data_IF_842939833070
#
_entry.id   IF_842939833070
#
_cell.length_a   1.000
_cell.length_b   1.000
_cell.length_c   1.000
_cell.angle_alpha   90.00
_cell.angle_beta   90.00
_cell.angle_gamma   90.00
#
_symmetry.space_group_name_H-M   'P 1'
#
loop_
_entity.id
_entity.type
_entity.pdbx_description
1 polymer ?
#
# COMPACT_ATOMS: atom_id res chain seq x y z
N UNK A 1 9.28 14.87 27.76
CA UNK A 1 10.35 15.30 26.86
C UNK A 1 10.48 17.03 27.02
N UNK A 2 11.70 17.29 26.86
CA UNK A 2 11.66 18.98 26.91
C UNK A 2 12.18 19.24 25.58
N UNK A 3 11.34 19.94 24.98
CA UNK A 3 11.99 20.97 24.12
C UNK A 3 12.76 21.21 23.91
N UNK A 4 14.05 21.30 23.23
CA UNK A 4 15.66 21.72 23.12
C UNK A 4 14.65 23.50 22.88
N UNK A 5 15.29 24.05 23.65
CA UNK A 5 15.23 25.62 23.46
C UNK A 5 16.78 26.21 23.16
N UNK A 6 17.80 26.05 23.31
CA UNK A 6 18.88 26.47 22.85
C UNK A 6 19.95 25.29 22.26
N UNK A 7 20.61 26.28 21.13
CA UNK A 7 21.65 25.51 20.40
C UNK A 7 22.51 24.30 20.98
N UNK A 8 22.66 24.71 22.38
CA UNK A 8 23.36 23.42 23.04
C UNK A 8 22.68 22.29 23.31
N UNK A 9 21.35 22.40 23.73
CA UNK A 9 20.24 21.52 24.28
C UNK A 9 20.14 20.72 22.75
N UNK A 10 20.31 21.60 21.85
CA UNK A 10 20.00 20.83 20.43
C UNK A 10 21.42 19.73 19.76
N UNK A 11 22.08 20.00 20.17
CA UNK A 11 23.43 19.64 19.94
C UNK A 11 24.00 18.37 20.93
N UNK A 12 23.69 18.43 22.18
CA UNK A 12 23.12 17.31 22.73
C UNK A 12 22.77 16.29 22.63
N UNK A 13 21.48 16.96 21.89
CA UNK A 13 20.58 15.40 21.51
C UNK A 13 21.16 14.92 20.35
N UNK A 14 21.54 15.63 19.30
CA UNK A 14 22.12 15.39 18.65
C UNK A 14 23.42 14.45 18.39
N UNK A 15 24.35 14.89 19.57
CA UNK A 15 25.49 13.97 19.73
C UNK A 15 25.05 12.31 20.26
N UNK A 16 24.14 12.34 21.38
CA UNK A 16 23.44 11.50 21.66
C UNK A 16 22.17 11.00 20.99
N UNK A 17 22.35 11.02 20.05
CA UNK A 17 21.09 10.13 18.94
C UNK A 17 22.52 9.61 17.76
N UNK A 18 23.59 9.55 17.78
CA UNK A 18 24.81 8.94 16.85
C UNK A 18 23.98 9.20 15.66
N UNK A 19 23.51 10.38 14.93
CA UNK A 19 23.16 10.54 13.52
C UNK A 19 24.53 11.28 12.85
N UNK A 20 25.31 11.65 13.42
CA UNK A 20 26.86 12.61 13.07
C UNK A 20 27.76 12.06 14.15
N UNK A 21 28.79 11.91 13.86
CA UNK A 21 29.88 11.33 14.43
C UNK A 21 30.12 12.80 15.36
N UNK A 22 31.22 12.78 16.39
CA UNK A 22 31.15 13.54 17.16
C UNK A 22 32.72 14.67 16.42
N UNK A 23 33.16 14.15 14.83
CA UNK A 23 33.94 15.37 14.39
C UNK A 23 33.19 15.97 13.22
N UNK A 24 31.96 15.35 12.95
CA UNK A 24 31.16 15.63 12.02
C UNK A 24 29.83 16.41 12.53
N UNK A 25 29.99 16.80 13.71
CA UNK A 25 29.39 17.69 14.45
C UNK A 25 30.17 18.91 14.35
N UNK A 26 31.41 18.97 15.04
CA UNK A 26 32.37 19.85 15.25
C UNK A 26 32.21 20.60 14.04
N UNK A 27 32.54 19.71 12.89
CA UNK A 27 33.11 20.54 11.64
C UNK A 27 31.57 20.93 11.15
N UNK A 28 30.69 20.58 11.20
CA UNK A 28 29.12 21.23 11.09
C UNK A 28 29.00 22.89 11.73
N UNK A 29 28.96 22.79 13.22
CA UNK A 29 29.06 23.83 13.96
C UNK A 29 30.04 24.89 13.88
N UNK A 30 31.36 24.91 13.80
CA UNK A 30 31.99 25.66 12.91
C UNK A 30 32.17 26.19 11.64
N UNK A 31 31.20 25.32 10.58
CA UNK A 31 31.14 25.69 9.46
C UNK A 31 29.94 27.00 9.48
N UNK A 32 28.87 26.46 10.16
CA UNK A 32 27.71 27.15 10.38
C UNK A 32 27.71 28.25 11.48
N UNK A 33 29.42 28.48 12.59
CA UNK A 33 29.23 29.53 13.25
C UNK A 33 27.92 29.29 14.67
N UNK A 34 27.99 28.12 14.73
CA UNK A 34 26.69 28.20 15.65
C UNK A 34 27.21 28.45 17.37
N UNK A 35 26.36 29.29 18.20
CA UNK A 35 26.98 29.17 19.34
C UNK A 35 25.92 28.68 20.73
N UNK A 36 26.34 28.18 21.20
CA UNK A 36 25.41 27.53 22.37
C UNK A 36 24.47 28.34 23.12
N UNK A 37 24.53 29.31 22.48
CA UNK A 37 22.95 29.99 23.01
C UNK A 37 22.50 30.77 22.19
N UNK A 38 22.85 30.18 20.86
CA UNK A 38 21.88 30.40 20.30
C UNK A 38 20.41 30.02 20.01
N UNK A 39 19.58 29.96 19.21
CA UNK A 39 18.05 29.32 19.49
C UNK A 39 17.92 28.08 19.02
N UNK A 40 18.17 26.95 19.34
CA UNK A 40 17.70 25.51 18.77
C UNK A 40 16.99 25.78 17.11
N UNK A 41 15.70 26.20 17.27
CA UNK A 41 15.17 26.28 16.23
C UNK A 41 16.03 26.73 14.71
N UNK A 42 16.32 27.91 14.39
CA UNK A 42 17.30 28.11 13.70
C UNK A 42 18.46 26.88 13.19
N UNK A 43 18.94 27.01 14.71
CA UNK A 43 19.86 25.90 14.55
C UNK A 43 19.82 24.40 14.09
N UNK A 44 18.98 23.71 13.92
CA UNK A 44 18.33 22.98 13.56
C UNK A 44 17.92 22.95 12.14
N UNK A 45 17.25 23.86 11.76
CA UNK A 45 17.37 24.43 10.54
C UNK A 45 18.50 24.62 9.42
N UNK A 46 19.91 25.09 9.70
CA UNK A 46 20.71 25.40 9.18
C UNK A 46 21.55 24.03 8.79
N UNK A 47 21.33 22.77 9.99
CA UNK A 47 21.84 21.69 9.58
C UNK A 47 20.91 20.60 8.57
N UNK A 48 19.99 21.08 8.44
CA UNK A 48 19.21 20.70 7.50
C UNK A 48 19.26 20.98 6.12
N UNK A 49 19.75 22.44 6.14
CA UNK A 49 19.90 23.71 4.55
C UNK A 49 21.55 22.30 4.27
N UNK A 50 22.50 22.50 5.35
CA UNK A 50 23.71 21.79 4.69
C UNK A 50 23.38 20.67 4.33
N UNK A 51 22.35 19.80 4.53
CA UNK A 51 21.80 18.45 4.28
C UNK A 51 23.09 17.06 5.32
N UNK A 52 23.29 17.60 6.60
CA UNK A 52 23.54 17.10 7.74
C UNK A 52 23.13 16.10 8.21
N UNK A 53 21.57 16.74 8.32
CA UNK A 53 20.49 15.83 8.93
C UNK A 53 19.14 15.94 8.21
N UNK A 54 18.32 15.30 8.17
CA UNK A 54 17.03 15.69 7.60
C UNK A 54 16.14 16.50 8.40
N UNK A 55 14.94 16.61 7.78
CA UNK A 55 14.01 17.05 8.29
C UNK A 55 13.08 16.58 9.83
N UNK A 56 12.99 15.36 8.97
CA UNK A 56 12.25 14.26 10.36
C UNK A 56 13.23 14.42 11.71
N UNK A 57 14.64 13.99 11.47
CA UNK A 57 15.79 13.95 11.99
C UNK A 57 15.35 15.66 13.42
N UNK A 58 15.89 16.52 12.43
CA UNK A 58 15.91 17.56 12.87
C UNK A 58 14.72 17.92 14.21
N UNK A 59 13.41 17.56 13.36
CA UNK A 59 11.89 17.66 14.36
C UNK A 59 12.08 16.93 15.63
N UNK A 60 12.80 15.46 15.44
CA UNK A 60 12.50 15.05 16.52
C UNK A 60 13.67 15.35 17.61
N UNK A 61 14.86 15.57 16.94
CA UNK A 61 15.71 16.22 18.26
C UNK A 61 15.40 17.22 18.69
N UNK A 62 14.42 18.32 18.29
CA UNK A 62 14.22 19.54 18.68
C UNK A 62 12.77 18.96 19.95
N UNK A 63 12.26 17.90 19.83
CA UNK A 63 11.44 17.24 20.41
C UNK A 63 12.20 16.72 21.67
N UNK A 64 13.23 16.66 21.71
CA UNK A 64 14.39 15.98 22.92
C UNK A 64 14.14 14.58 22.68
N UNK A 65 13.96 14.13 21.17
CA UNK A 65 13.77 12.46 20.82
C UNK A 65 15.48 12.27 20.00
N UNK A 66 16.21 11.39 21.50
CA UNK A 66 17.40 10.93 21.04
C UNK A 66 18.04 9.57 20.47
N UNK A 67 16.29 8.84 20.67
CA UNK A 67 16.39 7.84 20.02
C UNK A 67 15.56 7.28 19.00
N UNK A 68 15.61 6.12 18.35
CA UNK A 68 14.67 5.92 17.28
C UNK A 68 15.18 6.70 15.83
N UNK A 69 16.33 6.35 15.66
CA UNK A 69 16.75 6.57 14.64
C UNK A 69 17.43 6.21 13.61
N UNK A 70 17.57 4.38 14.14
CA UNK A 70 17.98 3.55 13.29
C UNK A 70 17.25 2.32 14.00
N UNK A 71 17.37 1.31 12.95
CA UNK A 71 16.48 -0.25 12.95
C UNK A 71 17.67 -0.89 12.47
N UNK A 72 18.12 -1.94 13.08
CA UNK A 72 19.29 -2.79 13.01
C UNK A 72 20.48 -1.68 12.25
N UNK A 73 21.06 -2.12 11.31
CA UNK A 73 21.73 -1.55 10.21
C UNK A 73 21.20 -0.44 9.35
N UNK A 74 20.06 0.24 9.78
CA UNK A 74 19.63 0.66 8.78
C UNK A 74 19.24 2.29 9.63
N UNK A 75 19.44 3.27 9.39
CA UNK A 75 19.24 4.86 9.80
C UNK A 75 18.27 4.98 8.94
N UNK A 76 17.01 5.68 9.75
CA UNK A 76 16.21 6.09 9.53
C UNK A 76 15.99 7.82 8.95
N UNK A 77 15.72 8.45 7.59
CA UNK A 77 16.12 9.57 7.08
C UNK A 77 14.88 10.27 7.06
N UNK A 78 13.61 9.86 6.03
CA UNK A 78 12.45 10.63 6.18
C UNK A 78 11.29 9.97 6.09
N UNK A 79 10.29 10.20 6.05
CA UNK A 79 8.96 10.38 6.26
C UNK A 79 8.08 9.71 4.46
N UNK A 80 8.35 8.70 4.03
CA UNK A 80 7.48 8.52 2.85
C UNK A 80 6.24 8.09 2.89
N UNK A 81 5.36 7.88 3.75
CA UNK A 81 4.15 7.89 3.76
C UNK A 81 3.57 7.47 5.06
N UNK A 82 2.55 7.41 5.31
CA UNK A 82 1.25 6.51 6.89
C UNK A 82 0.09 5.83 6.55
N UNK A 83 0.05 4.79 6.57
CA UNK A 83 -1.17 3.66 6.08
C UNK A 83 -1.53 3.10 7.66
N UNK A 84 -2.99 2.31 7.08
CA UNK A 84 -4.07 1.96 8.46
C UNK A 84 -2.69 0.82 9.35
N UNK A 85 -1.85 0.03 8.61
CA UNK A 85 -0.90 -0.63 9.27
C UNK A 85 0.31 -0.08 10.08
N UNK A 86 0.68 1.16 9.66
CA UNK A 86 1.88 1.64 10.40
C UNK A 86 3.01 3.32 9.17
N UNK A 87 3.90 3.06 9.15
CA UNK A 87 4.84 4.19 8.86
C UNK A 87 5.19 3.62 7.58
N UNK A 88 5.50 4.46 6.83
CA UNK A 88 6.95 3.91 5.66
C UNK A 88 7.91 5.26 5.71
N UNK A 89 9.17 4.90 5.79
CA UNK A 89 10.13 5.78 6.03
C UNK A 89 11.16 5.29 4.85
N UNK A 90 11.96 6.62 4.59
CA UNK A 90 12.81 6.18 3.82
C UNK A 90 14.06 6.13 4.62
N UNK A 91 15.16 5.37 4.17
CA UNK A 91 16.64 4.62 5.37
C UNK A 91 17.70 4.85 4.59
N UNK A 92 18.38 4.67 4.98
CA UNK A 92 19.89 4.51 4.71
C UNK A 92 20.21 3.43 5.01
N UNK A 93 21.01 1.60 4.24
CA UNK A 93 21.58 1.12 4.70
C UNK A 93 22.70 1.80 4.88
N UNK A 94 23.14 1.49 6.43
CA UNK A 94 24.82 1.61 6.80
C UNK A 94 25.76 0.64 6.76
N UNK A 95 25.87 -0.32 5.94
CA UNK A 95 26.61 -1.53 5.13
C UNK A 95 26.73 -1.22 3.96
N UNK A 96 25.46 -1.15 2.97
CA UNK A 96 25.84 -0.99 1.17
C UNK A 96 25.64 0.64 1.14
N UNK A 97 25.42 1.35 1.83
CA UNK A 97 25.10 3.22 1.69
C UNK A 97 23.68 3.08 0.72
N UNK A 98 23.12 2.32 0.40
CA UNK A 98 22.00 2.40 -0.78
C UNK A 98 20.88 2.65 0.53
N UNK A 99 19.85 4.00 -0.52
CA UNK A 99 18.60 4.41 0.23
C UNK A 99 17.65 3.05 -0.19
N UNK A 100 16.87 2.98 0.99
CA UNK A 100 15.79 2.12 0.73
C UNK A 100 14.55 2.64 1.65
N UNK A 101 13.50 1.92 1.36
CA UNK A 101 12.09 2.07 2.08
C UNK A 101 11.89 1.29 2.99
N UNK A 102 11.56 1.86 4.48
CA UNK A 102 11.27 0.82 5.18
C UNK A 102 9.73 0.88 5.81
N UNK A 103 8.86 0.01 5.73
CA UNK A 103 7.60 -0.07 6.40
C UNK A 103 7.54 -0.66 7.45
N UNK A 104 7.17 -0.45 8.86
CA UNK A 104 7.08 -0.56 9.96
C UNK A 104 5.85 -0.75 10.40
N UNK A 105 5.28 -1.91 11.22
CA UNK A 105 4.08 -1.85 11.92
C UNK A 105 4.04 -1.17 13.12
N UNK A 106 3.05 -0.25 13.15
CA UNK A 106 2.96 0.53 14.82
C UNK A 106 2.99 -0.69 16.22
N UNK A 107 3.48 -0.09 17.11
CA UNK A 107 4.00 -1.34 18.00
C UNK A 107 2.91 -1.46 18.68
N UNK A 108 1.68 -0.15 18.88
CA UNK A 108 0.43 -0.30 19.04
C UNK A 108 -0.55 -1.56 18.20
N UNK A 109 0.10 -1.85 17.55
CA UNK A 109 -0.85 -2.75 16.35
C UNK A 109 -0.05 -4.18 16.40
N UNK A 110 1.00 -4.20 17.27
CA UNK A 110 1.70 -5.51 17.15
C UNK A 110 0.71 -6.73 18.16
N UNK A 111 0.02 -5.75 18.67
CA UNK A 111 -1.35 -6.45 19.80
C UNK A 111 -1.81 -6.99 19.04
N UNK A 112 -2.51 -6.87 18.04
CA UNK A 112 -3.67 -7.04 17.03
C UNK A 112 -2.90 -7.81 16.00
N UNK A 113 -2.88 -9.07 16.44
CA UNK A 113 -2.84 -10.50 15.25
C UNK A 113 -3.13 -10.85 14.45
N UNK A 114 -4.45 -10.03 13.68
CA UNK A 114 -5.27 -9.61 12.83
C UNK A 114 -3.90 -8.69 11.71
N UNK A 115 -3.45 -7.71 12.19
CA UNK A 115 -2.61 -6.35 11.45
C UNK A 115 -1.23 -7.47 11.06
N UNK A 116 -0.36 -8.12 12.59
CA UNK A 116 0.32 -8.18 12.18
C UNK A 116 0.65 -9.40 10.80
N UNK A 117 -0.58 -10.50 11.39
CA UNK A 117 -0.42 -11.40 9.94
C UNK A 117 -0.63 -10.81 8.52
N UNK A 118 -1.52 -9.91 8.63
CA UNK A 118 -1.34 -9.14 7.36
C UNK A 118 -0.20 -8.43 6.50
N UNK A 119 0.66 -8.10 7.27
CA UNK A 119 1.86 -7.29 7.58
C UNK A 119 2.88 -8.29 7.03
N UNK A 120 3.04 -9.73 7.52
CA UNK A 120 3.89 -10.98 7.24
C UNK A 120 2.94 -11.41 5.58
N UNK A 121 1.94 -11.49 5.70
CA UNK A 121 1.17 -11.79 4.19
C UNK A 121 1.91 -11.02 3.00
N UNK A 122 1.70 -9.65 3.12
CA UNK A 122 1.78 -8.54 2.38
C UNK A 122 3.91 -8.45 2.30
N UNK A 123 4.39 -8.94 3.14
CA UNK A 123 5.90 -9.25 2.99
C UNK A 123 6.19 -10.39 1.94
N UNK A 124 5.70 -11.12 2.49
CA UNK A 124 5.58 -12.90 1.59
C UNK A 124 5.16 -12.59 0.03
N UNK A 125 4.51 -12.15 0.31
CA UNK A 125 3.89 -11.65 -1.20
C UNK A 125 5.12 -10.82 -2.02
N UNK A 126 5.21 -9.57 -1.24
CA UNK A 126 6.02 -9.00 -2.17
C UNK A 126 7.78 -9.55 -2.41
N UNK A 127 7.87 -10.19 -1.69
CA UNK A 127 9.30 -11.01 -1.96
C UNK A 127 9.18 -11.54 -2.51
N UNK A 128 8.01 -12.57 -2.99
CA UNK A 128 7.99 -13.56 -4.44
C UNK A 128 8.09 -12.23 -5.82
N UNK A 129 7.83 -11.41 -5.72
CA UNK A 129 8.03 -10.13 -6.91
C UNK A 129 8.94 -9.72 -7.28
N UNK A 130 9.68 -9.59 -8.18
CA UNK A 130 10.59 -9.14 -9.01
C UNK A 130 10.40 -8.69 -10.48
N UNK A 131 10.16 -7.37 -10.88
CA UNK A 131 9.61 -6.92 -12.18
C UNK A 131 9.90 -5.38 -11.94
N UNK A 132 10.07 -4.53 -13.03
CA UNK A 132 10.62 -3.64 -12.94
C UNK A 132 9.20 -2.74 -12.51
N UNK A 133 8.04 -2.98 -13.00
CA UNK A 133 7.01 -2.31 -12.51
C UNK A 133 6.21 -2.70 -11.19
N UNK A 134 6.72 -3.04 -10.39
CA UNK A 134 6.81 -3.84 -8.75
C UNK A 134 7.67 -3.29 -7.92
N UNK A 135 6.79 -2.71 -6.86
CA UNK A 135 8.08 -1.87 -6.05
C UNK A 135 8.46 -3.60 -5.01
N UNK A 136 10.04 -3.97 -5.58
CA UNK A 136 10.66 -5.00 -4.40
C UNK A 136 10.22 -4.72 -3.24
N UNK A 137 9.66 -5.88 -2.61
CA UNK A 137 10.43 -6.12 -0.95
C UNK A 137 11.61 -7.27 -1.25
N UNK A 138 12.35 -6.50 -0.62
CA UNK A 138 13.93 -6.99 -0.25
C UNK A 138 14.00 -8.25 0.94
N UNK A 139 13.60 -7.59 1.67
CA UNK A 139 13.47 -8.35 3.11
C UNK A 139 12.14 -8.02 4.46
N UNK A 140 12.25 -9.13 5.25
CA UNK A 140 11.65 -9.01 6.08
C UNK A 140 12.05 -8.84 7.33
N UNK A 141 12.39 -8.03 8.35
CA UNK A 141 13.20 -7.90 9.53
C UNK A 141 12.06 -8.12 11.31
N UNK A 142 12.11 -8.47 12.34
CA UNK A 142 12.17 -7.52 13.42
C UNK A 142 13.41 -7.26 14.81
N UNK A 143 12.51 -6.02 15.79
CA UNK A 143 13.87 -6.14 16.27
C UNK A 143 12.91 -5.87 17.56
N UNK A 144 14.00 -5.53 18.48
CA UNK A 144 13.45 -5.40 19.88
C UNK A 144 13.54 -3.45 20.08
N UNK A 145 12.22 -3.27 20.28
CA UNK A 145 11.82 -1.56 19.96
C UNK A 145 11.88 -1.66 21.63
N UNK A 146 12.12 0.15 21.93
CA UNK A 146 11.74 0.43 23.72
C UNK A 146 10.46 -0.22 24.31
N UNK A 147 9.12 -0.34 23.40
CA UNK A 147 7.78 -0.82 24.07
C UNK A 147 7.49 -2.10 23.66
N UNK A 148 8.46 -2.52 22.71
CA UNK A 148 7.88 -4.17 22.19
C UNK A 148 8.71 -4.53 20.85
N UNK A 149 8.33 -5.66 20.21
CA UNK A 149 8.66 -5.98 18.88
C UNK A 149 8.22 -4.92 17.58
N UNK A 150 9.50 -4.58 17.42
CA UNK A 150 9.07 -4.00 15.60
C UNK A 150 9.22 -4.55 14.73
N UNK A 151 8.25 -5.12 13.84
CA UNK A 151 8.47 -6.13 12.48
C UNK A 151 8.42 -4.52 11.72
N UNK A 152 9.38 -5.12 11.13
CA UNK A 152 9.52 -4.28 9.24
C UNK A 152 9.79 -4.80 8.32
N UNK A 153 9.78 -4.23 7.14
CA UNK A 153 10.00 -4.60 5.87
C UNK A 153 10.60 -3.38 4.95
N UNK A 154 11.92 -4.20 4.59
CA UNK A 154 12.52 -3.14 3.77
C UNK A 154 12.31 -3.76 1.94
N UNK A 155 11.89 -2.17 1.54
CA UNK A 155 11.82 -2.14 0.27
C UNK A 155 12.83 -1.66 -0.94
N UNK A 156 12.80 -1.51 -2.13
CA UNK A 156 13.36 -0.97 -2.94
C UNK A 156 12.56 0.60 -2.62
N UNK A 157 13.77 1.96 -2.65
CA UNK A 157 13.34 3.24 -2.78
C UNK A 157 12.83 3.42 -3.75
N UNK A 158 11.68 4.44 -4.12
CA UNK A 158 11.56 5.02 -5.14
C UNK A 158 11.54 6.65 -5.33
N UNK A 159 12.11 7.37 -6.01
CA UNK A 159 11.95 8.57 -5.62
C UNK A 159 10.71 9.08 -6.58
N UNK A 160 9.77 8.96 -6.09
CA UNK A 160 8.27 9.43 -6.88
C UNK A 160 7.00 9.31 -6.11
N UNK A 161 5.67 9.90 -6.81
CA UNK A 161 4.80 10.26 -6.38
C UNK A 161 3.43 9.31 -6.17
N UNK A 162 2.54 9.17 -5.29
CA UNK A 162 1.30 8.64 -5.83
C UNK A 162 0.62 9.39 -6.81
N UNK A 163 -0.03 8.60 -7.70
CA UNK A 163 -0.83 8.57 -8.69
C UNK A 163 -1.89 9.73 -8.23
N UNK A 164 -2.17 10.06 -7.42
CA UNK A 164 -3.45 10.34 -6.25
C UNK A 164 -3.13 12.06 -6.53
N UNK A 165 -1.31 11.72 -5.77
CA UNK A 165 -0.83 12.86 -5.57
C UNK A 165 -0.48 14.12 -6.52
N UNK A 166 0.20 12.73 -7.40
CA UNK A 166 0.28 13.55 -9.09
C UNK A 166 -0.64 14.44 -9.66
N UNK A 167 -2.16 13.75 -9.45
CA UNK A 167 -3.53 14.28 -9.89
C UNK A 167 -4.01 16.00 -9.25
N UNK A 168 -3.71 15.74 -7.89
CA UNK A 168 -3.40 16.82 -7.06
C UNK A 168 -2.39 18.11 -7.39
N UNK A 169 -1.02 17.65 -7.84
CA UNK A 169 -0.43 18.76 -8.45
C UNK A 169 -0.69 18.79 -9.30
N UNK A 170 -1.42 18.52 -10.51
CA UNK A 170 -1.72 19.09 -11.79
C UNK A 170 -3.31 19.74 -11.92
N UNK A 171 -3.55 19.74 -10.27
CA UNK A 171 -5.00 20.13 -10.03
C UNK A 171 -5.70 19.49 -11.19
N UNK A 172 -5.65 19.05 -11.92
CA UNK A 172 -6.60 18.49 -12.84
C UNK A 172 -5.62 16.85 -13.53
N UNK A 173 -6.51 16.34 -14.51
CA UNK A 173 -6.28 15.28 -15.62
C UNK A 173 -5.24 14.94 -15.60
N UNK A 174 -4.60 13.86 -15.70
CA UNK A 174 -2.78 13.14 -16.32
C UNK A 174 -3.54 13.31 -18.18
N UNK A 175 -2.29 14.09 -18.63
CA UNK A 175 -2.71 13.73 -20.45
C UNK A 175 -2.66 12.33 -20.51
N UNK A 176 -3.92 11.78 -21.31
CA UNK A 176 -4.38 10.49 -21.96
C UNK A 176 -3.23 9.29 -22.22
N UNK A 177 -1.78 10.12 -23.43
CA UNK A 177 -0.98 9.19 -23.61
C UNK A 177 -0.02 8.67 -22.07
N UNK A 178 0.10 9.82 -21.28
CA UNK A 178 1.01 9.23 -20.08
C UNK A 178 0.00 8.66 -19.08
N UNK A 179 -1.35 8.84 -19.30
CA UNK A 179 -2.49 8.11 -18.19
C UNK A 179 -2.37 6.16 -18.66
N UNK A 180 -2.49 6.31 -19.88
CA UNK A 180 -2.43 5.01 -20.75
C UNK A 180 -1.08 4.21 -20.48
N UNK A 181 0.10 5.00 -20.42
CA UNK A 181 1.80 4.48 -20.39
C UNK A 181 1.82 3.83 -18.73
N UNK A 182 1.11 4.90 -17.94
CA UNK A 182 1.26 4.46 -16.65
C UNK A 182 0.27 3.24 -16.21
N UNK A 183 -0.54 3.23 -16.73
CA UNK A 183 -1.70 1.98 -16.52
C UNK A 183 -1.36 0.80 -17.28
N UNK A 184 -0.59 0.56 -18.21
CA UNK A 184 -0.04 0.09 -19.20
C UNK A 184 1.61 -0.77 -18.12
N UNK A 185 2.35 0.04 -17.77
CA UNK A 185 2.87 -0.43 -16.54
C UNK A 185 2.54 -1.00 -15.16
N UNK A 186 1.44 -0.40 -14.88
CA UNK A 186 0.85 -1.24 -13.63
C UNK A 186 0.38 -2.55 -14.38
N UNK A 187 -0.37 -2.55 -15.74
CA UNK A 187 -0.96 -3.47 -15.90
C UNK A 187 0.25 -4.77 -16.10
N UNK A 188 1.75 -4.58 -16.59
CA UNK A 188 2.25 -5.21 -16.53
C UNK A 188 3.20 -5.73 -15.10
N UNK A 189 2.94 -4.88 -14.45
CA UNK A 189 3.16 -5.24 -12.43
C UNK A 189 2.06 -6.66 -12.37
N UNK A 190 0.87 -6.29 -12.65
CA UNK A 190 -0.10 -6.80 -12.26
C UNK A 190 -0.01 -8.24 -12.88
N UNK A 191 0.08 -8.37 -13.91
CA UNK A 191 0.24 -9.31 -14.94
C UNK A 191 1.62 -10.14 -14.59
N UNK A 192 3.01 -10.17 -14.16
CA UNK A 192 3.77 -10.32 -13.33
C UNK A 192 3.20 -11.58 -11.70
N UNK A 193 2.35 -10.42 -10.98
CA UNK A 193 2.05 -11.14 -9.65
C UNK A 193 0.74 -11.82 -9.70
N UNK A 194 0.07 -11.94 -10.95
CA UNK A 194 -1.02 -12.84 -11.49
C UNK A 194 -0.65 -14.38 -12.01
N UNK A 195 0.64 -14.32 -12.48
CA UNK A 195 1.27 -15.66 -12.74
C UNK A 195 2.25 -16.11 -11.73
N UNK A 196 2.17 -15.89 -10.72
CA UNK A 196 2.37 -16.57 -9.72
C UNK A 196 1.13 -16.46 -8.26
N UNK A 197 0.38 -16.44 -9.01
CA UNK A 197 -1.47 -16.59 -8.11
C UNK A 197 -1.16 -15.58 -7.53
N UNK A 198 -0.76 -14.75 -7.64
CA UNK A 198 -0.94 -13.52 -6.47
C UNK A 198 -1.82 -12.37 -6.95
N UNK A 199 -3.13 -11.95 -6.16
CA UNK A 199 -3.80 -11.34 -6.86
C UNK A 199 -4.29 -10.10 -5.49
N UNK A 200 -4.00 -8.77 -6.35
CA UNK A 200 -3.53 -7.84 -5.38
C UNK A 200 -4.97 -6.81 -4.74
N UNK A 201 -5.92 -6.82 -5.23
CA UNK A 201 -7.28 -6.64 -4.20
C UNK A 201 -7.32 -5.08 -4.00
N UNK A 202 -5.99 -4.31 -3.70
CA UNK A 202 -6.26 -3.00 -3.82
C UNK A 202 -5.87 -1.84 -4.99
N UNK A 203 -5.80 -2.47 -5.95
CA UNK A 203 -5.41 -1.34 -7.08
C UNK A 203 -6.38 0.18 -7.17
N UNK A 204 -5.35 0.86 -6.36
CA UNK A 204 -5.83 2.44 -6.53
C UNK A 204 -5.09 3.27 -6.84
N UNK A 205 -4.85 4.83 -6.77
CA UNK A 205 -4.32 5.87 -7.58
C UNK A 205 -2.91 5.74 -6.20
N UNK A 206 -2.90 5.54 -4.89
CA UNK A 206 -2.29 5.44 -4.11
C UNK A 206 -1.37 4.83 -3.91
N UNK A 207 -1.45 3.28 -4.31
CA UNK A 207 -0.88 2.21 -4.92
C UNK A 207 -0.36 2.15 -5.69
N UNK A 208 0.05 3.07 -6.86
CA UNK A 208 0.71 3.07 -7.88
C UNK A 208 1.60 4.43 -7.62
N UNK A 209 3.15 4.18 -7.87
CA UNK A 209 3.99 5.16 -7.59
C UNK A 209 4.73 5.63 -9.25
N UNK A 210 5.01 6.97 -9.67
CA UNK A 210 5.23 7.33 -10.79
C UNK A 210 6.55 8.19 -10.66
N UNK A 211 7.84 7.71 -11.04
CA UNK A 211 8.96 8.71 -11.24
C UNK A 211 9.17 9.97 -11.81
N UNK A 212 10.21 10.51 -11.88
CA UNK A 212 10.32 11.73 -13.17
C UNK A 212 10.25 10.82 -14.41
N UNK A 213 10.73 10.06 -14.53
CA UNK A 213 11.02 9.17 -15.96
C UNK A 213 9.71 8.71 -16.34
N UNK A 214 8.16 8.66 -15.30
CA UNK A 214 7.27 8.28 -16.25
C UNK A 214 7.36 6.75 -15.72
N UNK A 215 8.37 6.24 -14.76
CA UNK A 215 8.35 4.78 -14.88
C UNK A 215 7.14 4.58 -13.84
N UNK A 216 6.06 3.59 -14.14
CA UNK A 216 5.23 3.10 -13.00
C UNK A 216 5.45 1.60 -11.92
N UNK A 217 5.40 1.84 -11.15
CA UNK A 217 5.22 0.88 -10.01
C UNK A 217 4.51 0.81 -9.14
N UNK A 218 3.74 -0.71 -8.83
CA UNK A 218 2.43 -1.19 -8.20
C UNK A 218 3.70 -1.16 -6.76
N UNK A 219 2.77 -0.94 -5.66
CA UNK A 219 2.97 -0.90 -3.98
C UNK A 219 1.93 -2.06 -3.70
N UNK A 220 2.34 -2.45 -2.62
CA UNK A 220 1.67 -2.88 -1.11
C UNK A 220 0.67 -4.24 -1.93
N UNK A 221 1.03 -5.67 -1.96
CA UNK A 221 0.05 -6.32 -2.18
C UNK A 221 -0.33 -6.78 -0.89
N UNK A 222 -0.85 -6.28 0.00
CA UNK A 222 -1.38 -6.47 1.66
C UNK A 222 -2.41 -7.42 1.57
N UNK A 223 -3.26 -7.48 0.34
CA UNK A 223 -4.55 -8.52 0.39
C UNK A 223 -4.15 -9.44 -0.45
N UNK A 224 -3.01 -10.10 -1.28
CA UNK A 224 -2.90 -11.10 -1.97
C UNK A 224 -3.19 -12.18 -1.37
N UNK A 225 -3.61 -13.19 -1.82
CA UNK A 225 -4.33 -14.09 -2.06
C UNK A 225 -3.13 -15.35 -2.90
N UNK A 226 -2.37 -15.85 -2.19
CA UNK A 226 -1.88 -17.17 -2.80
C UNK A 226 -3.69 -17.92 -3.12
N UNK A 227 -3.24 -18.14 -4.08
CA UNK A 227 -4.41 -19.34 -4.73
C UNK A 227 -5.02 -20.77 -3.85
N UNK A 228 -6.00 -20.89 -3.40
CA UNK A 228 -6.82 -21.83 -2.74
C UNK A 228 -6.16 -22.42 -2.03
N UNK A 229 -4.56 -22.93 -1.83
CA UNK A 229 -4.14 -24.15 -1.35
C UNK A 229 -4.28 -24.24 0.08
N UNK A 230 -3.94 -22.68 0.73
CA UNK A 230 -3.81 -22.33 1.75
C UNK A 230 -4.87 -21.41 2.49
N UNK A 231 -6.37 -22.26 2.87
CA UNK A 231 -7.37 -21.86 3.66
C UNK A 231 -6.85 -21.53 4.82
N UNK A 232 -5.78 -21.02 5.32
CA UNK A 232 -5.41 -20.98 7.05
C UNK A 232 -6.41 -19.99 7.56
N UNK A 233 -6.69 -20.25 8.59
CA UNK A 233 -7.51 -19.59 9.45
C UNK A 233 -6.98 -18.00 9.66
N UNK A 234 -5.66 -17.90 9.50
CA UNK A 234 -4.83 -16.67 9.57
C UNK A 234 -5.30 -15.61 7.92
N UNK A 235 -5.66 -16.13 7.34
CA UNK A 235 -6.59 -15.46 6.17
C UNK A 235 -7.58 -15.10 6.01
N UNK A 236 -8.86 -15.77 6.70
CA UNK A 236 -10.11 -15.07 7.03
C UNK A 236 -9.98 -14.16 8.36
N UNK A 237 -9.39 -14.42 9.11
CA UNK A 237 -8.87 -13.21 10.12
C UNK A 237 -8.15 -11.81 9.68
N UNK A 238 -7.69 -11.80 8.62
CA UNK A 238 -6.91 -10.51 7.77
C UNK A 238 -7.52 -10.35 7.31
N UNK A 239 -9.09 -10.69 6.40
CA UNK A 239 -10.35 -10.51 5.55
C UNK A 239 -11.41 -9.44 6.90
N UNK A 240 -11.48 -10.49 7.59
CA UNK A 240 -12.59 -9.72 8.49
C UNK A 240 -12.19 -8.13 8.99
N UNK A 241 -11.04 -8.19 9.42
CA UNK A 241 -10.59 -6.64 9.85
C UNK A 241 -10.24 -5.55 9.14
N UNK A 242 -10.28 -5.76 7.44
CA UNK A 242 -9.47 -5.28 6.56
C UNK A 242 -10.47 -3.97 6.36
N UNK A 243 -12.46 -3.61 6.13
CA UNK A 243 -12.86 -3.07 5.72
C UNK A 243 -12.83 -1.25 5.73
N UNK A 244 -12.27 -0.87 6.56
CA UNK A 244 -12.63 0.27 7.41
C UNK A 244 -12.16 1.57 6.17
N UNK A 245 -11.09 1.16 4.68
CA UNK A 245 -10.80 2.66 4.28
C UNK A 245 -12.05 3.22 2.99
N UNK A 246 -13.17 4.14 3.54
CA UNK A 246 -13.74 4.86 2.84
C UNK A 246 -13.29 5.25 1.37
N UNK A 247 -11.91 5.61 1.34
CA UNK A 247 -11.21 5.57 0.29
C UNK A 247 -11.28 4.11 -0.83
N UNK A 248 -10.95 2.82 -0.59
CA UNK A 248 -10.61 2.11 -1.44
C UNK A 248 -11.93 2.00 -2.22
N UNK A 249 -13.22 1.78 -1.16
CA UNK A 249 -14.49 1.85 -2.24
C UNK A 249 -14.84 2.56 -3.64
N UNK A 250 -13.97 3.43 -4.13
CA UNK A 250 -14.18 4.61 -4.98
C UNK A 250 -13.44 3.75 -6.39
N UNK A 251 -12.54 2.64 -6.08
CA UNK A 251 -11.90 1.58 -6.96
C UNK A 251 -12.28 -0.25 -6.90
N UNK A 252 -13.18 -0.39 -5.70
CA UNK A 252 -13.39 -2.14 -5.77
C UNK A 252 -14.08 -2.53 -6.79
N UNK A 253 -13.71 -3.46 -7.08
CA UNK A 253 -14.69 -4.36 -8.40
C UNK A 253 -15.78 -5.23 -7.90
N UNK A 254 -17.10 -4.80 -8.51
CA UNK A 254 -18.01 -5.55 -7.89
C UNK A 254 -18.07 -6.72 -7.08
N UNK A 255 -17.60 -7.46 -8.19
CA UNK A 255 -17.42 -9.23 -7.32
C UNK A 255 -16.95 -9.28 -5.80
N UNK A 256 -15.99 -8.13 -5.55
CA UNK A 256 -14.55 -8.29 -4.05
C UNK A 256 -16.30 -7.44 -3.03
N UNK A 257 -16.79 -6.67 -3.50
CA UNK A 257 -18.20 -5.85 -2.74
C UNK A 257 -19.22 -6.89 -2.65
N UNK A 258 -19.12 -8.64 -3.04
CA UNK A 258 -20.42 -9.32 -3.23
C UNK A 258 -19.85 -10.66 -2.05
N UNK A 259 -19.09 -11.24 -2.45
CA UNK A 259 -18.27 -12.03 -2.28
C UNK A 259 -16.93 -12.02 -2.48
N UNK A 260 -16.06 -12.54 -1.40
CA UNK A 260 -14.81 -12.09 -1.25
C UNK A 260 -13.29 -13.60 -1.40
N UNK A 261 -14.72 -14.82 -1.47
CA UNK A 261 -14.16 -16.05 -1.67
C UNK A 261 -13.84 -16.28 -3.00
N UNK A 262 -14.50 -15.93 -4.49
CA UNK A 262 -14.60 -16.30 -5.52
C UNK A 262 -13.62 -15.32 -6.46
N UNK A 263 -13.31 -14.47 -6.20
CA UNK A 263 -12.15 -13.11 -6.77
C UNK A 263 -11.22 -14.01 -7.75
N UNK A 264 -10.84 -13.38 -8.66
CA UNK A 264 -10.07 -13.83 -9.51
C UNK A 264 -9.32 -12.32 -9.78
N UNK A 265 -8.62 -12.69 -10.77
CA UNK A 265 -7.19 -11.55 -11.04
C UNK A 265 -7.87 -10.66 -11.85
N UNK A 266 -8.92 -10.78 -12.37
CA UNK A 266 -9.56 -9.72 -13.17
C UNK A 266 -10.28 -8.44 -12.18
N UNK A 267 -10.45 -8.53 -11.29
CA UNK A 267 -10.66 -7.43 -9.80
C UNK A 267 -10.01 -6.64 -10.33
N UNK A 268 -8.28 -7.04 -10.25
CA UNK A 268 -7.59 -5.94 -10.28
C UNK A 268 -7.54 -5.20 -12.02
N UNK A 269 -7.78 -5.97 -12.80
CA UNK A 269 -8.32 -4.87 -14.03
C UNK A 269 -9.09 -3.88 -14.28
N UNK A 270 -10.26 -4.39 -13.00
CA UNK A 270 -11.43 -3.77 -13.03
C UNK A 270 -10.99 -2.35 -12.26
N UNK A 271 -9.79 -2.78 -11.00
CA UNK A 271 -9.09 -1.40 -10.11
C UNK A 271 -8.72 -0.63 -10.59
N UNK A 272 -7.12 -1.14 -11.57
CA UNK A 272 -6.67 -0.22 -12.72
C UNK A 272 -7.55 0.28 -13.84
N UNK A 273 -8.69 0.01 -14.41
CA UNK A 273 -9.88 1.10 -14.79
C UNK A 273 -10.26 1.54 -14.47
N UNK A 274 -10.77 1.63 -12.98
CA UNK A 274 -11.15 2.95 -12.31
C UNK A 274 -9.94 3.59 -11.68
N UNK A 275 -9.00 3.42 -11.75
CA UNK A 275 -7.64 4.32 -11.52
C UNK A 275 -7.03 4.58 -13.21
N UNK A 276 -7.44 4.10 -13.98
CA UNK A 276 -6.81 5.12 -15.28
C UNK A 276 -8.44 5.99 -15.80
N UNK A 277 -9.85 5.44 -14.94
CA UNK A 277 -10.81 6.81 -15.22
C UNK A 277 -10.15 8.00 -14.52
N UNK A 278 -9.84 7.66 -13.10
CA UNK A 278 -9.55 8.36 -12.47
C UNK A 278 -8.63 9.51 -13.21
N UNK A 279 -7.58 8.69 -13.49
CA UNK A 279 -6.28 9.38 -14.11
C UNK A 279 -6.32 10.37 -15.14
N UNK A 280 -7.32 9.86 -16.60
CA UNK A 280 -8.18 10.64 -17.59
C UNK A 280 -9.09 11.52 -17.17
N UNK A 281 -9.91 11.42 -16.06
CA UNK A 281 -11.04 12.72 -15.68
C UNK A 281 -10.66 13.32 -14.47
N UNK A 282 -9.50 13.26 -13.61
CA UNK A 282 -9.11 13.89 -12.26
C UNK A 282 -10.55 13.91 -11.56
N UNK A 283 -11.40 12.73 -11.57
CA UNK A 283 -12.76 12.42 -10.94
C UNK A 283 -12.88 10.92 -10.39
N UNK A 284 -12.98 10.48 -9.72
CA UNK A 284 -13.76 9.34 -9.01
C UNK A 284 -14.43 9.04 -9.60
N UNK A 285 -15.14 7.74 -10.15
CA UNK A 285 -16.35 7.47 -11.03
C UNK A 285 -17.71 7.87 -10.40
N UNK A 286 -17.84 7.70 -9.26
CA UNK A 286 -19.41 8.14 -8.00
C UNK A 286 -18.92 8.79 -7.42
N UNK A 287 -18.18 10.14 -7.21
CA UNK A 287 -18.14 11.31 -6.94
C UNK A 287 -19.49 12.10 -5.98
N UNK A 288 -20.06 11.54 -6.56
CA UNK A 288 -21.81 12.16 -5.93
C UNK A 288 -22.25 11.08 -4.51
N UNK A 289 -21.71 9.77 -4.17
CA UNK A 289 -22.02 8.95 -3.16
C UNK A 289 -21.21 9.31 -1.91
N UNK A 290 -21.96 9.68 -1.16
CA UNK A 290 -21.32 10.53 0.35
C UNK A 290 -21.25 9.02 0.94
N UNK A 291 -21.74 7.55 0.94
CA UNK A 291 -21.12 6.44 1.92
C UNK A 291 -20.68 6.10 1.64
N UNK A 292 -19.80 5.13 2.18
CA UNK A 292 -19.09 3.48 1.33
C UNK A 292 -20.58 2.25 0.75
N UNK A 293 -21.42 2.27 1.72
CA UNK A 293 -22.54 1.67 0.94
C UNK A 293 -22.71 2.09 -0.60
N UNK A 294 -23.58 3.29 -0.60
CA UNK A 294 -23.94 4.20 -1.51
C UNK A 294 -22.37 3.84 -2.98
N UNK A 295 -21.68 4.16 -2.77
CA UNK A 295 -20.21 3.36 -3.75
C UNK A 295 -19.94 2.28 -3.80
N UNK A 296 -20.30 1.19 -2.84
CA UNK A 296 -20.60 -0.02 -3.24
C UNK A 296 -21.65 -0.62 -4.39
N UNK A 297 -22.85 0.18 -4.19
CA UNK A 297 -23.70 -0.14 -4.49
C UNK A 297 -23.67 0.33 -5.91
N UNK A 298 -23.22 1.33 -5.84
CA UNK A 298 -22.88 1.88 -7.20
C UNK A 298 -21.57 1.25 -8.21
N UNK A 299 -20.65 0.68 -7.69
CA UNK A 299 -19.73 0.15 -8.48
C UNK A 299 -20.55 -1.42 -8.91
N UNK A 300 -21.45 -1.76 -8.25
CA UNK A 300 -22.39 -2.93 -8.78
C UNK A 300 -23.21 -2.73 -9.59
N UNK A 301 -23.75 -1.80 -9.96
CA UNK A 301 -25.18 -1.67 -10.53
C UNK A 301 -24.78 -0.09 -11.52
N UNK A 302 -24.43 1.02 -11.35
CA UNK A 302 -24.14 1.95 -12.44
C UNK A 302 -23.13 2.34 -13.46
N UNK A 303 -23.44 2.52 -14.54
CA UNK A 303 -22.00 3.27 -15.10
C UNK A 303 -21.54 4.34 -14.85
N UNK A 304 -20.34 4.81 -14.82
CA UNK A 304 -19.54 6.12 -15.10
C UNK A 304 -20.48 6.62 -16.14
N UNK A 305 -19.85 8.10 -15.50
CA UNK A 305 -19.98 9.62 -17.14
C UNK A 305 -18.87 9.04 -17.93
N UNK A 306 -19.36 9.49 -18.92
CA UNK A 306 -18.37 8.76 -19.70
C UNK A 306 -16.84 9.47 -20.38
N UNK A 307 -16.09 9.33 -20.75
CA UNK A 307 -14.80 9.51 -20.32
C UNK A 307 -14.83 10.93 -21.20
N UNK A 308 -15.15 10.54 -22.53
CA UNK A 308 -15.41 12.01 -23.27
C UNK A 308 -16.39 13.00 -23.39
N UNK A 309 -17.05 12.79 -22.53
CA UNK A 309 -18.19 14.01 -22.16
C UNK A 309 -17.04 14.97 -21.35
N UNK A 310 -15.97 14.63 -20.58
CA UNK A 310 -15.68 14.92 -19.57
C UNK A 310 -14.32 15.16 -19.72
N UNK A 311 -13.25 14.83 -20.99
CA UNK A 311 -12.38 14.63 -21.68
C UNK A 311 -12.43 14.29 -23.40
N UNK A 312 -12.93 15.29 -23.94
CA UNK A 312 -12.95 15.26 -26.04
C UNK A 312 -12.25 14.40 -26.50
N UNK A 313 -10.94 14.72 -25.71
CA UNK A 313 -9.21 15.06 -26.53
C UNK A 313 -8.77 13.21 -26.40
N UNK A 314 -9.88 12.69 -25.66
CA UNK A 314 -9.20 11.15 -25.17
C UNK A 314 -9.97 9.70 -26.36
N UNK A 315 -9.21 9.57 -27.08
CA UNK A 315 -9.50 8.68 -28.19
C UNK A 315 -10.81 7.95 -28.12
N UNK A 316 -11.51 7.65 -28.78
CA UNK A 316 -12.93 6.85 -28.73
C UNK A 316 -12.00 5.20 -27.98
N UNK A 317 -11.06 4.80 -28.73
CA UNK A 317 -10.92 3.63 -28.69
C UNK A 317 -9.93 3.39 -27.15
N UNK A 318 -9.47 4.57 -26.53
CA UNK A 318 -9.09 4.38 -24.93
C UNK A 318 -10.51 4.18 -24.61
N UNK A 319 -11.64 5.17 -24.64
CA UNK A 319 -12.35 4.98 -23.57
C UNK A 319 -13.18 3.62 -23.82
N UNK A 320 -13.12 2.84 -24.94
CA UNK A 320 -13.89 1.53 -25.15
C UNK A 320 -12.87 0.69 -24.66
N UNK A 321 -11.70 0.66 -24.23
CA UNK A 321 -10.65 -0.36 -23.46
C UNK A 321 -11.06 0.02 -21.88
N UNK A 322 -11.11 1.19 -21.35
CA UNK A 322 -11.62 1.30 -20.16
C UNK A 322 -12.93 1.22 -19.70
N UNK A 323 -14.19 1.10 -20.39
CA UNK A 323 -15.17 0.65 -20.11
C UNK A 323 -15.03 -0.59 -20.50
N UNK A 324 -14.69 -1.31 -21.35
CA UNK A 324 -14.40 -3.26 -20.84
C UNK A 324 -13.73 -3.30 -19.56
N UNK A 325 -12.54 -2.47 -19.19
CA UNK A 325 -12.09 -3.23 -17.79
C UNK A 325 -12.86 -2.81 -16.48
N UNK A 326 -13.82 -2.14 -17.13
CA UNK A 326 -14.63 -1.73 -16.42
C UNK A 326 -16.05 -2.24 -16.33
N UNK A 327 -16.33 -3.32 -17.02
CA UNK A 327 -17.01 -4.31 -17.27
C UNK A 327 -17.79 -5.44 -15.46
N UNK A 328 -18.93 -5.08 -15.57
CA UNK A 328 -19.52 -5.49 -14.23
C UNK A 328 -19.33 -7.23 -13.89
N UNK A 329 -19.81 -7.59 -15.21
CA UNK A 329 -19.38 -9.17 -15.37
C UNK A 329 -17.82 -9.40 -15.21
N UNK A 330 -17.54 -9.88 -14.35
CA UNK A 330 -15.89 -10.09 -14.89
C UNK A 330 -15.41 -10.94 -16.14
N UNK A 331 -16.35 -11.58 -17.00
CA UNK A 331 -16.43 -12.50 -18.18
C UNK A 331 -16.41 -11.39 -19.53
N UNK A 332 -16.78 -10.13 -19.25
CA UNK A 332 -16.74 -9.55 -20.46
C UNK A 332 -15.68 -8.33 -20.21
N UNK A 333 -14.66 -8.52 -19.35
CA UNK A 333 -13.43 -7.56 -18.71
C UNK A 333 -12.24 -8.65 -20.05
N UNK A 334 -11.54 -8.07 -19.82
CA UNK A 334 -10.02 -8.97 -20.57
C UNK A 334 -9.60 -10.08 -19.86
N UNK A 335 -9.64 -11.13 -20.59
CA UNK A 335 -9.28 -12.29 -19.71
C UNK A 335 -7.56 -12.51 -18.78
N UNK A 336 -6.73 -11.16 -19.30
CA UNK A 336 -5.61 -11.31 -18.23
C UNK A 336 -4.59 -9.84 -18.75
N UNK A 337 -4.45 -9.42 -17.68
CA UNK A 337 -3.73 -7.90 -17.79
C UNK A 337 -2.70 -7.82 -19.01
N UNK A 338 -2.27 -9.22 -19.53
CA UNK A 338 -1.21 -8.84 -20.68
C UNK A 338 -2.29 -8.59 -21.70
N UNK A 339 -3.28 -9.46 -21.58
CA UNK A 339 -4.40 -8.56 -22.98
C UNK A 339 -4.88 -7.42 -23.07
N UNK A 340 -5.30 -6.92 -21.66
CA UNK A 340 -5.26 -5.38 -21.77
C UNK A 340 -4.03 -4.64 -22.06
N UNK A 341 -2.72 -4.68 -21.67
CA UNK A 341 -1.97 -4.00 -21.82
C UNK A 341 -1.68 -4.09 -22.98
N UNK A 342 -1.48 -5.17 -24.16
CA UNK A 342 -1.93 -5.47 -25.58
C UNK A 342 -2.55 -4.31 -26.57
N UNK A 343 -3.92 -4.16 -25.23
CA UNK A 343 -4.52 -2.93 -26.53
C UNK A 343 -4.35 -1.30 -25.97
N UNK A 344 -3.62 -1.79 -24.72
CA UNK A 344 -3.22 0.05 -24.16
C UNK A 344 -1.46 0.45 -25.17
N UNK A 345 -1.03 -0.38 -25.06
CA UNK A 345 0.60 0.07 -26.05
C UNK A 345 0.41 0.69 -27.11
N UNK A 346 -0.56 0.98 -28.06
CA UNK A 346 -0.07 1.57 -28.85
C UNK A 346 -0.91 2.98 -28.78
N UNK A 347 -1.43 3.29 -27.64
CA UNK A 347 -1.88 4.93 -26.61
C UNK A 347 -0.56 5.31 -25.48
N UNK A 348 0.03 4.60 -25.01
CA UNK A 348 1.06 4.18 -24.17
C UNK A 348 2.23 5.41 -24.74
N UNK A 349 2.37 6.29 -24.56
CA UNK A 349 3.68 7.41 -25.13
C UNK A 349 4.06 8.37 -23.62
N UNK A 350 5.29 7.46 -22.89
CA UNK A 350 6.16 8.06 -22.08
C UNK A 350 6.71 10.01 -21.95
N UNK A 351 6.32 10.69 -20.82
CA UNK A 351 6.95 12.10 -20.95
C UNK A 351 7.30 12.03 -19.67
N UNK A 352 8.61 12.58 -19.33
CA UNK A 352 8.91 13.46 -17.99
C UNK A 352 7.95 14.15 -17.20
N UNK A 353 8.13 13.28 -16.29
CA UNK A 353 7.17 14.13 -15.10
C UNK A 353 8.00 14.98 -14.35
N UNK A 354 7.83 16.56 -13.99
CA UNK A 354 8.30 17.47 -13.55
C UNK A 354 7.45 17.59 -12.14
N UNK A 355 8.11 17.13 -11.46
CA UNK A 355 7.73 17.84 -9.51
C UNK A 355 9.43 17.97 -8.97
N UNK A 356 9.17 18.40 -7.36
CA UNK A 356 9.84 18.79 -6.74
C UNK A 356 9.84 17.59 -5.60
N UNK A 357 10.39 16.83 -5.13
CA UNK A 357 10.61 15.54 -4.67
C UNK A 357 10.46 16.03 -2.93
N UNK A 358 11.50 17.39 -3.06
CA UNK A 358 11.55 17.96 -1.75
C UNK A 358 9.99 18.13 -1.18
N UNK A 359 9.89 18.66 -1.91
CA UNK A 359 8.34 19.43 -1.85
C UNK A 359 7.23 18.16 -1.42
N UNK A 360 7.28 17.43 -2.33
CA UNK A 360 6.31 15.79 -1.93
C UNK A 360 6.44 15.52 -0.41
N UNK A 361 8.24 15.61 0.03
CA UNK A 361 8.37 15.05 1.17
C UNK A 361 7.76 15.92 2.46
N UNK A 362 8.07 17.22 2.03
CA UNK A 362 7.86 18.24 3.44
C UNK A 362 6.22 17.69 3.54
N UNK A 363 5.62 17.65 2.39
CA UNK A 363 4.12 17.78 2.09
C UNK A 363 3.29 16.35 2.80
N UNK A 364 3.88 15.18 2.83
CA UNK A 364 4.13 13.39 3.54
C UNK A 364 4.21 14.08 5.11
N UNK A 365 5.43 14.71 5.36
CA UNK A 365 5.70 14.44 6.78
C UNK A 365 4.72 15.89 7.39
N UNK A 366 3.55 16.97 6.70
CA UNK A 366 3.24 17.81 7.15
C UNK A 366 1.76 16.71 7.35
N UNK A 367 1.07 15.54 6.84
CA UNK A 367 0.11 14.83 6.74
C UNK A 367 0.48 14.26 7.90
N UNK A 368 1.77 13.61 7.98
CA UNK A 368 2.32 12.88 9.10
C UNK A 368 1.69 13.22 10.37
N UNK A 369 2.32 14.43 10.24
CA UNK A 369 2.30 15.04 11.99
C UNK A 369 0.92 15.02 12.01
N UNK A 370 0.67 15.52 11.55
CA UNK A 370 -1.03 16.06 11.51
C UNK A 370 -1.98 14.69 12.33
N UNK A 371 -1.74 13.83 11.42
CA UNK A 371 -2.43 12.19 11.68
C UNK A 371 -1.49 11.81 13.19
N UNK A 372 -0.73 11.84 13.52
CA UNK A 372 0.17 11.82 14.63
C UNK A 372 -0.52 12.49 15.51
N UNK A 373 -0.68 13.54 15.27
CA UNK A 373 -1.22 14.58 16.55
C UNK A 373 -2.70 14.13 16.81
N UNK A 374 -3.97 13.38 15.69
CA UNK A 374 -5.28 13.19 16.34
C UNK A 374 -5.07 11.77 17.03
N UNK A 375 -4.29 10.99 16.46
CA UNK A 375 -3.57 9.44 17.43
C UNK A 375 -3.70 9.63 18.77
N UNK A 376 -2.98 10.81 18.80
CA UNK A 376 -2.21 10.98 20.23
C UNK A 376 -3.72 11.49 21.23
N UNK A 377 -4.69 12.37 20.34
CA UNK A 377 -5.22 13.00 20.80
C UNK A 377 -6.90 11.63 21.20
N UNK A 378 -6.46 11.00 20.39
CA UNK A 378 -7.68 9.56 20.55
C UNK A 378 -7.28 9.15 21.66
N UNK A 379 -6.11 8.27 21.83
CA UNK A 379 -5.39 7.66 22.81
C UNK A 379 -5.69 8.71 24.19
N UNK A 380 -5.80 9.76 24.23
CA UNK A 380 -5.59 10.61 25.76
C UNK A 380 -7.14 10.45 26.15
N UNK A 381 -8.32 10.27 24.92
CA UNK A 381 -9.56 10.43 25.58
C UNK A 381 -9.80 9.20 26.10
N UNK A 382 -10.62 8.51 27.55
CA UNK A 382 -10.75 7.97 27.89
C UNK A 382 -11.98 7.60 26.95
N UNK A 383 -11.73 6.25 27.56
CA UNK A 383 -13.11 5.08 26.74
C UNK A 383 -14.69 5.59 27.45
N UNK A 384 -15.10 6.72 26.97
CA UNK A 384 -16.59 6.60 27.07
C UNK A 384 -17.23 5.56 26.57
N UNK A 385 -17.50 4.74 27.78
CA UNK A 385 -18.32 3.58 27.99
C UNK A 385 -19.23 3.72 26.58
N UNK A 386 -19.07 2.69 25.65
CA UNK A 386 -20.49 2.82 24.10
C UNK A 386 -20.94 1.65 24.85
N UNK A 387 -21.91 2.27 25.90
CA UNK A 387 -23.73 1.08 26.44
C UNK A 387 -24.25 1.06 24.92
N UNK A 388 -23.85 -0.11 24.80
CA UNK A 388 -24.73 -0.68 23.34
C UNK A 388 -25.91 -0.65 24.78
N UNK A 389 -26.93 -0.08 24.46
CA UNK A 389 -28.25 0.16 24.97
C UNK A 389 -28.96 -1.32 23.87
N UNK A 390 -29.10 -2.40 24.86
CA UNK A 390 -29.56 -3.60 24.35
C UNK A 390 -30.94 -3.07 24.26
N UNK A 391 -32.09 -2.60 23.19
CA UNK A 391 -33.31 -2.76 23.18
C UNK A 391 -33.94 -3.96 23.77
N UNK A 392 -34.20 -4.20 24.86
CA UNK A 392 -35.22 -5.46 25.65
C UNK A 392 -36.67 -5.43 24.90
N UNK A 393 -36.83 -5.89 23.66
CA UNK A 393 -37.70 -5.95 22.70
C UNK A 393 -38.68 -7.39 24.15
N UNK A 394 -39.34 -6.59 25.07
CA UNK A 394 -40.52 -7.48 25.59
C UNK A 394 -41.50 -7.91 24.92
N UNK A 395 -40.88 -9.02 25.12
CA UNK A 395 -42.26 -10.23 24.18
C UNK A 395 -42.91 -10.78 25.62
N UNK A 396 -44.21 -10.30 25.55
CA UNK A 396 -45.09 -10.98 26.21
C UNK A 396 -45.67 -11.66 25.06
N UNK A 397 -45.53 -13.15 25.41
CA UNK A 397 -46.26 -14.34 25.05
C UNK A 397 -46.62 -15.37 25.69
N UNK A 398 -47.56 -15.66 26.29
CA UNK A 398 -48.20 -16.89 26.97
C UNK A 398 -47.56 -18.35 26.80
N UNK A 399 -47.86 -18.65 28.23
CA UNK A 399 -47.22 -19.64 28.35
C UNK A 399 -47.95 -21.27 27.72
N UNK A 400 -48.22 -22.17 27.27
CA UNK A 400 -48.52 -23.28 27.46
C UNK A 400 -47.72 -24.45 27.17
N UNK A 401 -47.24 -25.41 28.31
CA UNK A 401 -46.41 -26.84 27.96
C UNK A 401 -47.37 -27.83 28.58
N UNK A 402 -47.25 -29.25 28.19
CA UNK A 402 -46.10 -29.51 27.94
C UNK A 402 -47.09 -30.80 27.27
N UNK A 403 -46.37 -31.75 26.39
CA UNK A 403 -46.34 -33.25 26.19
C UNK A 403 -45.19 -34.00 25.93
N UNK A 404 -44.73 -34.96 26.94
CA UNK A 404 -43.51 -35.95 26.39
C UNK A 404 -44.12 -36.95 25.29
N UNK A 405 -42.82 -37.75 24.60
CA UNK A 405 -42.87 -39.27 23.91
C UNK A 405 -41.42 -39.28 23.87
N UNK A 406 -40.42 -39.56 24.04
CA UNK A 406 -39.85 -40.61 24.54
C UNK A 406 -39.18 -41.56 23.04
N UNK A 407 -38.45 -41.71 23.01
CA UNK A 407 -37.58 -43.13 22.87
C UNK A 407 -37.52 -43.59 21.31
N UNK A 408 -36.30 -43.63 20.82
CA UNK A 408 -35.35 -45.08 19.79
C UNK A 408 -34.11 -45.00 19.47
N UNK A 409 -33.27 -45.30 19.95
CA UNK A 409 -32.19 -45.66 19.34
C UNK A 409 -32.18 -46.47 18.14
N UNK A 410 -31.52 -46.19 17.30
CA UNK A 410 -30.67 -47.11 16.46
C UNK A 410 -28.94 -46.83 15.72
N UNK A 411 -28.20 -48.19 15.85
CA UNK A 411 -26.70 -47.54 15.86
C UNK A 411 -26.47 -47.52 14.10
N UNK A 412 -24.96 -47.94 14.40
CA UNK A 412 -24.12 -48.56 12.88
C UNK A 412 -24.50 -48.01 11.79
N UNK A 413 -23.44 -47.05 10.68
CA UNK A 413 -22.68 -47.94 9.45
C UNK A 413 -21.28 -47.16 9.68
N UNK A 414 -21.05 -48.29 9.40
CA UNK A 414 -19.25 -47.84 9.23
C UNK A 414 -19.58 -47.44 7.40
N UNK A 415 -18.42 -47.43 7.20
CA UNK A 415 -17.98 -47.05 5.98
C UNK A 415 -16.21 -46.86 5.98
N UNK A 416 -16.03 -48.49 5.07
CA UNK A 416 -14.66 -48.33 4.76
C UNK A 416 -14.06 -47.96 3.70
N UNK A 417 -12.81 -47.77 3.51
CA UNK A 417 -11.95 -47.00 2.31
C UNK A 417 -11.91 -48.06 1.47
N UNK A 418 -11.67 -47.45 0.48
CA UNK A 418 -11.10 -48.08 -0.80
C UNK A 418 -9.28 -48.20 -1.33
N UNK A 419 -8.46 -49.54 -1.86
CA UNK A 419 -7.43 -49.16 -1.71
C UNK A 419 -6.49 -48.57 -2.52
N UNK A 420 -5.47 -48.12 -1.98
CA UNK A 420 -3.98 -47.99 -2.64
C UNK A 420 -3.84 -48.46 -3.95
N UNK A 421 -3.46 -47.77 -4.92
CA UNK A 421 -2.59 -48.22 -5.92
C UNK A 421 -1.44 -47.34 -6.29
N UNK A 422 -0.50 -48.06 -6.27
CA UNK A 422 0.76 -47.98 -6.68
C UNK A 422 1.32 -47.52 -7.94
N UNK A 423 1.54 -46.58 -8.29
CA UNK A 423 2.57 -45.93 -9.59
C UNK A 423 3.27 -45.54 -9.79
N UNK A 424 4.75 -45.80 -9.98
CA UNK A 424 6.02 -45.47 -10.22
C UNK A 424 6.18 -44.43 -10.66
N UNK A 425 7.58 -43.88 -10.41
CA UNK A 425 7.89 -42.19 -11.14
C UNK A 425 8.24 -42.02 -12.45
N UNK A 426 7.44 -40.85 -13.27
CA UNK A 426 8.05 -40.72 -14.61
C UNK A 426 9.16 -39.62 -14.40
N UNK A 427 10.07 -39.96 -15.03
CA UNK A 427 11.13 -38.79 -15.23
C UNK A 427 10.87 -37.70 -15.80
N UNK A 428 11.02 -36.33 -15.86
CA UNK A 428 10.52 -35.21 -16.74
C UNK A 428 11.84 -35.09 -18.30
N UNK A 429 11.63 -35.54 -19.62
CA UNK A 429 11.85 -35.16 -20.37
C UNK A 429 12.20 -33.87 -20.97
N UNK A 430 13.24 -33.67 -21.47
CA UNK A 430 14.12 -32.29 -21.68
C UNK A 430 12.75 -31.40 -22.50
N UNK A 431 12.78 -30.07 -22.39
CA UNK A 431 12.22 -29.37 -23.61
C UNK A 431 13.38 -28.53 -23.39
N UNK A 432 14.32 -27.39 -24.89
CA UNK A 432 14.90 -26.74 -25.47
C UNK A 432 14.74 -25.45 -25.20
N UNK A 433 15.50 -24.80 -25.03
CA UNK A 433 15.75 -23.35 -24.80
C UNK A 433 16.11 -22.48 -26.35
N UNK A 434 15.42 -21.99 -26.99
CA UNK A 434 15.35 -21.10 -28.00
C UNK A 434 14.31 -20.25 -28.23
N UNK A 435 14.46 -19.14 -28.38
CA UNK A 435 15.09 -18.49 -29.40
C UNK A 435 14.99 -16.70 -28.41
N UNK A 436 16.40 -16.03 -28.81
CA UNK A 436 16.39 -14.40 -28.45
C UNK A 436 16.24 -14.08 -30.06
N UNK A 437 15.37 -13.25 -29.76
CA UNK A 437 15.35 -12.30 -31.28
C UNK A 437 15.85 -10.57 -30.51
N UNK A 438 16.86 -10.78 -31.46
CA UNK A 438 17.56 -9.49 -31.76
C UNK A 438 16.85 -8.53 -32.91
N UNK A 439 17.11 -7.05 -31.66
CA UNK A 439 16.46 -6.14 -32.30
C UNK A 439 17.52 -5.05 -32.56
N UNK A 440 18.53 -5.18 -33.55
CA UNK A 440 18.99 -4.68 -34.34
C UNK A 440 18.78 -4.30 -35.86
N UNK A 441 18.94 -3.02 -36.29
CA UNK A 441 18.11 -2.75 -38.02
C UNK A 441 16.79 -2.14 -38.52
N UNK A 442 16.15 -1.06 -38.08
CA UNK A 442 16.05 -0.08 -38.92
C UNK A 442 16.36 1.16 -39.00
N UNK A 443 17.73 1.91 -39.72
CA UNK A 443 17.73 3.18 -40.00
C UNK A 443 16.92 3.67 -41.43
N UNK A 444 16.37 4.29 -41.34
CA UNK A 444 15.75 5.44 -42.66
C UNK A 444 14.87 6.25 -41.73
#
# INVERSE_FOLDING_TARGET
>A
MTVAQSASEFLESLRRSHLLTPEEIEAAVEKLGVRDDDDAIPTAKAFVRENSITRLQASRLLEGQHRGFFIDHFRIDDILGSGGMGWVYSATNLETKEKVAIKMLCEQNDRDAGLLTRFKLEARAGLMLKHEAVVRTQLMGHTQGLFGDIHYMVMDYVEGIGIDEFVALLRGPIKWRLACHIAYYAGAGLHHAHRKGLIHRDVKPANILVDGNANARVLDFGLSQVSQSDQSDEFSLAMIFGQDCLGTADYIAPEQASDSFTIDHRADIYSLGATLYYMLTGKVMFGDCKTRAEKIEAQKNRMPVRIRQLQPEVPAEVEMIVNRMLAKDPDDRFATAKIMCSKLVRFAKPSNIRFDFQKVLDRRYTIAKQREKLLNERAKRPAQQTSLTICSLDSQATRTSPSAAETAIHKDTQFSAPPEQSGAPVQPADIPLTEAVDAQNVGH
#
